data_IF_457750993581
#
_entry.id   IF_457750993581
#
_cell.length_a   1.000
_cell.length_b   1.000
_cell.length_c   1.000
_cell.angle_alpha   90.00
_cell.angle_beta   90.00
_cell.angle_gamma   90.00
#
_symmetry.space_group_name_H-M   'P 1'
#
loop_
_entity.id
_entity.type
_entity.pdbx_description
1 polymer ?
#
# COMPACT_ATOMS: atom_id res chain seq x y z
N UNK A 1 13.40 -20.45 2.13
CA UNK A 1 12.10 -19.50 2.97
C UNK A 1 11.49 -18.87 1.60
N UNK A 2 10.23 -18.77 1.59
CA UNK A 2 9.63 -17.74 0.37
C UNK A 2 9.80 -16.16 0.93
N UNK A 3 10.14 -15.34 -0.54
CA UNK A 3 10.22 -14.16 -0.39
C UNK A 3 9.39 -13.83 -0.80
N UNK A 4 8.76 -12.76 -0.32
CA UNK A 4 7.07 -11.77 -0.61
C UNK A 4 7.69 -10.09 -0.78
N UNK A 5 7.59 -9.73 -1.87
CA UNK A 5 7.60 -8.44 -2.01
C UNK A 5 6.64 -7.51 -2.32
N UNK A 6 6.77 -6.42 -1.00
CA UNK A 6 5.44 -5.41 -1.44
C UNK A 6 6.09 -4.03 -1.56
N UNK A 7 5.50 -3.70 -2.49
CA UNK A 7 5.94 -2.29 -3.13
C UNK A 7 5.11 -0.99 -2.41
N UNK A 8 5.26 -0.24 -2.22
CA UNK A 8 4.50 1.19 -1.47
C UNK A 8 4.96 2.32 -2.54
N UNK A 9 3.61 2.71 -2.57
CA UNK A 9 4.09 3.98 -3.97
C UNK A 9 3.23 5.28 -3.26
N UNK A 10 3.66 6.26 -3.37
CA UNK A 10 2.91 7.67 -3.48
C UNK A 10 3.32 8.51 -4.58
N UNK A 11 2.99 9.64 -4.50
CA UNK A 11 3.75 10.23 -5.32
C UNK A 11 5.03 11.23 -5.56
N UNK A 12 5.62 11.70 -4.45
CA UNK A 12 7.09 12.19 -4.48
C UNK A 12 8.12 11.18 -3.66
N UNK A 13 7.47 10.53 -3.13
CA UNK A 13 8.76 9.58 -2.43
C UNK A 13 8.79 9.89 -1.24
N UNK A 14 8.97 10.86 -0.32
CA UNK A 14 9.05 11.55 0.67
C UNK A 14 8.77 11.49 1.91
N UNK A 15 6.99 10.95 1.72
CA UNK A 15 6.17 10.85 2.82
C UNK A 15 5.83 10.27 3.20
N UNK A 16 4.11 9.69 2.53
CA UNK A 16 3.34 8.32 2.53
C UNK A 16 3.83 7.16 2.17
N UNK A 17 4.46 7.30 0.93
CA UNK A 17 4.64 5.47 0.67
C UNK A 17 6.12 5.45 1.80
N UNK A 18 7.71 5.85 1.63
CA UNK A 18 8.14 5.65 2.53
C UNK A 18 7.85 5.25 3.95
N UNK A 19 7.18 6.36 4.70
CA UNK A 19 7.01 6.20 6.09
C UNK A 19 5.40 4.47 6.21
N UNK A 20 5.02 4.16 5.02
CA UNK A 20 4.52 2.72 5.24
C UNK A 20 4.79 2.12 5.13
N UNK A 21 6.25 1.71 4.09
CA UNK A 21 6.98 0.97 3.86
C UNK A 21 7.86 0.90 5.20
N UNK A 22 8.63 1.90 5.81
CA UNK A 22 9.03 1.67 7.34
C UNK A 22 8.59 0.72 8.37
N UNK A 23 7.15 1.18 8.61
CA UNK A 23 6.15 0.45 9.30
C UNK A 23 5.42 -1.02 9.15
N UNK A 24 5.71 -1.10 7.92
CA UNK A 24 4.92 -2.59 7.44
C UNK A 24 6.18 -3.67 7.06
N UNK A 25 7.64 -3.08 6.91
CA UNK A 25 8.72 -3.43 7.33
C UNK A 25 8.79 -4.09 8.97
N UNK A 26 9.01 -3.36 9.43
CA UNK A 26 9.04 -3.65 11.06
C UNK A 26 7.79 -4.24 11.72
N UNK A 27 6.59 -4.37 10.95
CA UNK A 27 5.48 -5.20 11.47
C UNK A 27 5.72 -6.35 11.10
N UNK A 28 6.44 -7.00 10.13
CA UNK A 28 6.01 -8.51 9.62
C UNK A 28 7.84 -8.70 9.32
N UNK A 29 8.71 -7.95 10.06
CA UNK A 29 10.09 -8.47 10.61
C UNK A 29 10.42 -9.38 11.81
N UNK A 30 10.73 -10.34 11.67
CA UNK A 30 11.00 -11.65 12.74
C UNK A 30 9.92 -12.80 12.43
N UNK A 31 9.49 -13.05 11.13
CA UNK A 31 8.85 -13.73 10.93
C UNK A 31 9.78 -15.21 10.56
N UNK A 32 10.33 -16.18 10.64
CA UNK A 32 10.74 -16.89 10.86
C UNK A 32 10.83 -18.21 9.48
N UNK A 33 9.62 -17.83 9.26
CA UNK A 33 9.00 -18.80 7.77
C UNK A 33 9.12 -18.07 6.69
N UNK A 34 8.85 -16.43 6.74
CA UNK A 34 9.09 -15.48 5.30
C UNK A 34 9.78 -14.64 5.36
N UNK A 35 10.09 -14.29 4.40
CA UNK A 35 11.31 -13.18 4.11
C UNK A 35 10.29 -11.77 3.10
N UNK A 36 10.17 -10.65 3.91
CA UNK A 36 9.27 -9.76 3.59
C UNK A 36 10.55 -9.02 2.74
N UNK A 37 10.64 -8.38 1.50
CA UNK A 37 11.19 -7.19 1.02
C UNK A 37 10.34 -6.26 0.71
N UNK A 38 10.11 -4.82 1.22
CA UNK A 38 9.41 -3.70 1.65
C UNK A 38 10.15 -3.12 0.84
N UNK A 39 9.70 -2.26 -0.18
CA UNK A 39 10.30 -1.37 -1.01
C UNK A 39 9.39 -0.16 -1.05
N UNK A 40 9.77 1.33 -1.27
CA UNK A 40 9.09 2.69 -1.77
C UNK A 40 9.48 2.95 -2.99
N UNK A 41 8.16 3.92 -3.09
CA UNK A 41 8.84 4.40 -4.78
C UNK A 41 7.89 6.10 -5.25
N UNK A 42 8.13 6.60 -6.16
CA UNK A 42 7.20 7.68 -6.24
C UNK A 42 7.12 7.69 -7.79
N UNK A 43 5.78 8.21 -7.80
CA UNK A 43 5.50 8.55 -9.53
C UNK A 43 6.03 9.50 -10.35
N UNK A 44 6.80 10.64 -9.06
CA UNK A 44 7.01 11.88 -9.81
C UNK A 44 8.13 12.57 -8.50
N UNK A 45 9.12 12.15 -8.88
CA UNK A 45 10.30 12.48 -7.61
C UNK A 45 11.19 13.48 -8.11
N UNK A 46 11.90 14.14 -7.17
CA UNK A 46 13.24 15.04 -7.04
C UNK A 46 14.08 13.49 -6.10
N UNK A 47 14.67 13.13 -7.15
CA UNK A 47 15.76 12.07 -6.83
C UNK A 47 16.76 12.34 -5.57
N UNK A 48 16.58 11.77 -4.73
CA UNK A 48 17.63 11.64 -3.93
C UNK A 48 16.86 12.50 -2.43
N UNK A 49 15.95 12.89 -2.47
CA UNK A 49 14.97 13.69 -1.37
C UNK A 49 15.10 12.65 -0.48
N UNK A 50 14.98 13.36 0.74
CA UNK A 50 15.27 12.86 2.08
C UNK A 50 14.12 12.61 2.51
N UNK A 51 13.18 11.45 3.73
CA UNK A 51 12.59 11.61 4.15
C UNK A 51 11.93 12.85 4.78
N UNK A 52 9.95 13.18 4.75
CA UNK A 52 9.63 14.35 5.46
C UNK A 52 10.06 14.54 6.81
N UNK A 53 10.10 14.97 7.54
CA UNK A 53 10.83 14.90 9.50
C UNK A 53 9.48 14.35 9.73
N UNK A 54 8.30 14.90 9.91
CA UNK A 54 6.96 14.83 11.09
C UNK A 54 6.93 13.33 10.69
N UNK A 55 7.24 12.30 9.20
CA UNK A 55 7.04 11.13 9.30
C UNK A 55 7.83 10.56 10.03
N UNK A 56 9.30 11.38 9.79
CA UNK A 56 10.77 10.77 10.75
C UNK A 56 10.60 10.69 11.81
N UNK A 57 9.96 11.56 12.42
CA UNK A 57 9.35 11.71 13.99
C UNK A 57 8.35 11.09 14.68
N UNK A 58 7.43 10.64 13.42
CA UNK A 58 6.37 9.90 14.21
C UNK A 58 6.84 8.45 14.19
N UNK A 59 7.93 8.29 12.99
CA UNK A 59 8.44 6.68 13.39
C UNK A 59 9.31 6.41 14.50
N UNK A 60 9.65 7.47 14.86
CA UNK A 60 10.90 7.03 16.20
C UNK A 60 9.93 7.46 17.53
N UNK A 61 9.12 7.65 17.05
CA UNK A 61 7.89 8.00 18.50
C UNK A 61 7.72 6.57 18.38
N UNK A 62 7.88 5.61 17.76
CA UNK A 62 7.21 4.32 17.68
C UNK A 62 8.23 3.16 17.61
N UNK A 63 9.15 3.92 18.02
CA UNK A 63 10.63 2.63 17.88
C UNK A 63 11.10 2.52 16.62
N UNK A 64 10.75 3.40 15.52
CA UNK A 64 11.11 2.92 13.56
C UNK A 64 12.30 3.24 13.44
N UNK A 65 13.28 2.71 13.41
CA UNK A 65 14.10 3.26 11.94
C UNK A 65 13.90 3.60 10.63
N UNK A 66 13.92 4.51 10.34
CA UNK A 66 13.84 4.43 8.89
C UNK A 66 15.47 4.05 8.49
N UNK A 67 15.72 3.16 7.85
CA UNK A 67 16.88 2.75 7.45
C UNK A 67 17.77 3.98 7.00
N UNK A 68 19.52 3.79 6.94
CA UNK A 68 20.51 4.91 7.20
C UNK A 68 20.02 6.12 6.09
N UNK A 69 19.79 5.55 5.17
CA UNK A 69 19.82 6.19 3.81
C UNK A 69 18.19 6.08 3.02
N UNK A 70 17.16 6.61 3.16
CA UNK A 70 16.42 6.90 2.88
C UNK A 70 16.69 8.21 1.59
N UNK A 71 16.48 7.77 0.21
CA UNK A 71 16.24 8.88 -0.85
C UNK A 71 15.57 8.54 -1.66
N UNK A 72 14.63 9.47 -1.88
CA UNK A 72 13.01 9.30 -2.71
C UNK A 72 13.78 8.69 -4.28
N UNK A 73 13.24 7.27 -4.56
CA UNK A 73 13.60 7.26 -5.72
C UNK A 73 12.01 6.91 -6.89
N UNK A 74 12.33 7.03 -8.35
CA UNK A 74 11.15 6.72 -9.23
C UNK A 74 10.87 5.36 -9.54
N UNK A 75 9.34 5.58 -9.25
CA UNK A 75 8.78 4.07 -9.87
C UNK A 75 9.37 3.91 -10.95
N UNK A 76 10.05 2.03 -11.21
CA UNK A 76 10.57 1.80 -12.88
C UNK A 76 9.06 0.73 -12.61
N UNK A 77 9.31 0.19 -14.15
CA UNK A 77 8.59 -0.98 -14.17
C UNK A 77 9.08 -1.97 -13.94
N UNK A 78 9.93 -2.28 -13.70
CA UNK A 78 10.76 -3.57 -12.94
C UNK A 78 10.56 -3.73 -11.51
N UNK A 79 10.62 -2.41 -10.40
CA UNK A 79 9.27 -2.44 -9.52
C UNK A 79 8.00 -3.22 -9.83
N UNK A 80 7.44 -2.94 -10.67
CA UNK A 80 5.98 -3.32 -10.73
C UNK A 80 5.76 -5.08 -11.10
N UNK A 81 6.97 -5.37 -11.78
CA UNK A 81 6.91 -6.74 -12.70
C UNK A 81 7.28 -7.49 -11.35
N UNK A 82 8.07 -6.93 -10.53
CA UNK A 82 8.62 -7.89 -9.17
C UNK A 82 7.87 -8.18 -7.74
N UNK A 83 7.19 -7.15 -7.56
CA UNK A 83 6.06 -6.86 -6.90
C UNK A 83 5.16 -7.94 -6.90
N UNK A 84 4.92 -8.48 -5.55
CA UNK A 84 3.80 -9.50 -4.92
C UNK A 84 2.66 -8.72 -5.09
N UNK A 85 2.72 -7.65 -4.34
CA UNK A 85 1.47 -7.10 -3.42
C UNK A 85 2.25 -5.58 -3.77
N UNK A 86 1.34 -4.58 -4.53
CA UNK A 86 1.49 -3.15 -4.52
C UNK A 86 0.62 -2.41 -3.89
N UNK A 87 1.00 -1.26 -3.17
CA UNK A 87 0.00 -0.26 -2.43
C UNK A 87 0.14 1.12 -2.66
N UNK A 88 -0.55 1.47 -3.39
CA UNK A 88 -0.34 2.80 -3.67
C UNK A 88 -1.17 3.83 -2.39
N UNK A 89 -0.56 5.24 -2.34
CA UNK A 89 -1.62 6.03 -1.17
C UNK A 89 -2.70 6.65 -1.77
N UNK A 90 -3.15 6.67 -3.46
CA UNK A 90 -3.79 7.07 -3.90
C UNK A 90 -4.28 6.28 -5.37
N UNK A 91 -5.79 6.64 -5.47
CA UNK A 91 -6.44 5.89 -6.63
C UNK A 91 -5.29 6.16 -7.73
N UNK A 92 -4.83 7.49 -7.91
CA UNK A 92 -4.24 8.08 -8.86
C UNK A 92 -2.56 7.48 -9.34
N UNK A 93 -2.33 6.59 -8.26
CA UNK A 93 -0.70 6.21 -8.29
C UNK A 93 -1.19 4.96 -8.47
N UNK A 94 -2.28 3.94 -8.67
CA UNK A 94 -2.63 2.86 -8.85
C UNK A 94 -2.81 2.84 -10.18
N UNK A 95 -3.54 4.10 -11.05
CA UNK A 95 -3.67 4.15 -12.43
C UNK A 95 -2.46 4.41 -13.47
N UNK A 96 -1.08 5.20 -12.03
CA UNK A 96 0.58 4.91 -13.06
C UNK A 96 0.68 3.36 -13.02
N UNK A 97 0.06 2.88 -12.17
CA UNK A 97 0.71 1.50 -11.62
C UNK A 97 0.27 0.33 -13.15
N UNK A 98 -0.70 0.41 -13.65
CA UNK A 98 -1.72 0.29 -14.64
C UNK A 98 -1.31 0.27 -16.07
N UNK A 99 -0.50 1.34 -16.04
CA UNK A 99 -0.22 2.48 -17.25
C UNK A 99 1.04 1.64 -17.52
N UNK A 100 1.93 1.44 -16.18
CA UNK A 100 3.40 0.73 -16.58
C UNK A 100 3.18 -0.47 -16.94
N UNK A 101 2.64 -1.47 -16.14
CA UNK A 101 2.26 -3.03 -16.05
C UNK A 101 0.67 -3.16 -16.33
N UNK A 102 -0.23 -2.85 -17.11
CA UNK A 102 -1.31 -3.53 -16.94
C UNK A 102 -1.80 -5.15 -16.27
N UNK A 103 -0.63 -5.76 -16.73
CA UNK A 103 -1.20 -6.94 -15.72
C UNK A 103 -1.05 -6.92 -14.47
N UNK A 104 -0.28 -5.87 -13.64
CA UNK A 104 -0.13 -5.85 -12.28
C UNK A 104 -1.62 -5.16 -11.51
N UNK A 105 -2.66 -4.80 -12.77
CA UNK A 105 -3.80 -4.49 -11.96
C UNK A 105 -4.69 -5.11 -10.84
N UNK A 106 -3.94 -6.74 -11.03
CA UNK A 106 -4.99 -7.60 -10.23
C UNK A 106 -4.22 -7.90 -8.48
N UNK A 107 -2.82 -7.02 -8.77
CA UNK A 107 -2.10 -6.80 -7.49
C UNK A 107 -1.84 -5.31 -6.85
N UNK A 108 -2.22 -4.49 -7.87
CA UNK A 108 -2.51 -3.06 -7.37
C UNK A 108 -3.56 -2.53 -6.27
N UNK A 109 -3.69 -1.61 -5.42
CA UNK A 109 -4.43 -1.30 -4.37
C UNK A 109 -4.25 0.01 -3.79
N UNK A 110 -4.95 0.81 -3.59
CA UNK A 110 -5.00 1.71 -2.90
C UNK A 110 -4.50 0.58 -1.36
N UNK A 111 -3.63 1.53 -0.42
CA UNK A 111 -3.92 0.86 0.91
C UNK A 111 -5.35 0.71 2.00
N UNK A 112 -6.15 1.69 1.93
CA UNK A 112 -7.20 1.55 2.12
C UNK A 112 -7.96 0.42 1.25
N UNK A 113 -8.10 0.74 -0.06
CA UNK A 113 -8.30 -0.87 -0.76
C UNK A 113 -8.60 -2.04 -0.12
N UNK A 114 -7.36 -1.84 -0.23
CA UNK A 114 -6.75 -3.52 0.61
C UNK A 114 -7.47 -3.87 1.77
N UNK A 115 -7.45 -3.02 2.37
CA UNK A 115 -7.72 -3.26 4.19
C UNK A 115 -8.85 -3.50 3.85
N UNK A 116 -9.99 -2.72 2.91
CA UNK A 116 -11.53 -2.77 2.90
C UNK A 116 -11.64 -4.53 2.43
N UNK A 117 -11.09 -4.94 1.14
CA UNK A 117 -11.07 -5.75 0.84
C UNK A 117 -10.95 -7.42 1.24
N UNK A 118 -10.21 -6.96 2.24
CA UNK A 118 -9.43 -7.77 3.57
C UNK A 118 -10.35 -8.21 4.74
N UNK A 119 -11.41 -6.70 4.71
CA UNK A 119 -11.94 -6.69 6.30
C UNK A 119 -12.78 -8.27 6.64
N UNK A 120 -13.40 -8.65 5.68
CA UNK A 120 -13.98 -10.15 6.22
C UNK A 120 -12.60 -11.18 5.79
N UNK A 121 -12.54 -12.13 6.87
CA UNK A 121 -11.64 -12.88 6.60
C UNK A 121 -12.06 -13.75 5.50
N UNK A 122 -10.84 -13.97 4.54
CA UNK A 122 -10.72 -15.03 3.46
C UNK A 122 -11.41 -16.52 3.89
N UNK A 123 -12.29 -16.85 3.38
CA UNK A 123 -13.32 -18.33 3.69
C UNK A 123 -12.19 -18.95 2.97
N UNK A 124 -12.46 -20.66 3.48
CA UNK A 124 -11.62 -21.67 2.86
C UNK A 124 -11.52 -21.72 1.26
N UNK A 125 -13.18 -21.69 0.61
CA UNK A 125 -13.47 -21.56 -0.82
C UNK A 125 -12.67 -20.65 -1.74
N UNK A 126 -12.25 -19.42 -0.76
CA UNK A 126 -11.73 -18.22 -1.40
C UNK A 126 -10.40 -18.14 -1.63
N UNK A 127 -9.52 -19.08 -0.44
CA UNK A 127 -8.43 -19.49 -0.27
C UNK A 127 -8.32 -20.38 -1.06
N UNK A 128 -9.43 -21.85 -1.52
CA UNK A 128 -9.11 -23.08 -2.15
C UNK A 128 -8.61 -22.71 -3.80
N UNK A 129 -9.73 -21.35 -4.16
CA UNK A 129 -9.74 -21.33 -5.19
C UNK A 129 -8.34 -20.69 -5.78
N UNK A 130 -7.44 -19.91 -4.86
CA UNK A 130 -6.32 -19.23 -4.56
C UNK A 130 -5.40 -20.63 -4.81
N UNK A 131 -5.06 -21.30 -3.92
CA UNK A 131 -4.54 -22.70 -4.02
C UNK A 131 -4.46 -23.28 -4.68
N UNK A 132 -5.48 -24.00 -5.47
CA UNK A 132 -4.76 -24.66 -6.75
C UNK A 132 -3.83 -24.35 -7.94
N UNK A 133 -3.81 -22.69 -7.37
CA UNK A 133 -2.25 -22.57 -8.63
C UNK A 133 -0.94 -22.49 -8.68
N UNK A 134 -1.08 -22.92 -6.89
CA UNK A 134 0.66 -23.09 -6.17
C UNK A 134 0.35 -23.70 -4.73
N UNK A 135 1.62 -24.86 -4.48
CA UNK A 135 1.71 -25.59 -3.43
C UNK A 135 1.95 -24.94 -2.03
N UNK A 136 2.14 -23.24 -2.26
CA UNK A 136 2.43 -22.46 -1.15
C UNK A 136 1.77 -21.47 -1.02
N UNK A 137 1.36 -20.68 0.00
CA UNK A 137 0.78 -19.87 0.75
C UNK A 137 1.88 -18.87 0.03
N UNK A 138 1.03 -17.16 -1.03
CA UNK A 138 1.94 -16.39 -1.37
C UNK A 138 1.18 -15.30 -1.32
N UNK A 139 2.16 -14.08 -1.25
CA UNK A 139 1.47 -12.78 -1.01
C UNK A 139 0.70 -12.39 -2.42
N UNK A 140 0.83 -12.79 -3.23
CA UNK A 140 0.06 -13.23 -4.57
C UNK A 140 -0.91 -13.66 -5.04
N UNK A 141 -0.89 -14.86 -3.84
CA UNK A 141 -2.50 -15.58 -3.34
C UNK A 141 -3.63 -14.75 -3.11
N UNK A 142 -2.92 -13.72 -1.92
CA UNK A 142 -3.31 -12.78 -0.75
C UNK A 142 -3.96 -11.62 -1.90
N UNK A 143 -3.33 -10.96 -2.82
CA UNK A 143 -3.87 -10.50 -3.46
C UNK A 143 -4.80 -10.88 -4.81
N UNK A 144 -4.87 -12.07 -5.04
CA UNK A 144 -5.16 -12.58 -6.25
C UNK A 144 -7.27 -12.47 -5.59
N UNK A 145 -6.90 -12.87 -4.06
CA UNK A 145 -8.19 -13.42 -3.66
C UNK A 145 -9.13 -12.17 -3.08
N UNK A 146 -8.20 -11.05 -2.98
CA UNK A 146 -9.06 -10.08 -2.41
C UNK A 146 -9.20 -8.97 -3.90
N UNK A 147 -8.45 -9.43 -5.00
CA UNK A 147 -8.94 -8.89 -6.40
C UNK A 147 -10.23 -9.70 -6.74
N UNK A 148 -10.88 -10.78 -6.17
CA UNK A 148 -12.19 -11.29 -6.28
C UNK A 148 -13.22 -10.85 -5.84
N UNK A 149 -12.69 -10.01 -4.69
CA UNK A 149 -14.00 -8.92 -4.30
C UNK A 149 -14.03 -7.49 -4.80
N UNK A 150 -13.32 -7.27 -5.84
CA UNK A 150 -12.87 -6.29 -6.13
C UNK A 150 -14.41 -5.82 -6.75
N UNK A 151 -14.80 -4.77 -7.26
CA UNK A 151 -16.59 -4.94 -7.40
C UNK A 151 -17.95 -4.67 -6.32
N UNK A 152 -17.33 -5.38 -5.16
CA UNK A 152 -18.11 -5.59 -3.80
C UNK A 152 -17.98 -4.27 -3.13
N UNK A 153 -17.37 -4.01 -2.89
CA UNK A 153 -17.06 -2.89 -2.17
C UNK A 153 -18.21 -1.58 -2.12
N UNK A 154 -19.10 -1.54 -1.04
CA UNK A 154 -19.89 -0.53 -1.12
C UNK A 154 -19.31 0.82 -0.20
N UNK A 155 -19.02 1.69 -1.31
CA UNK A 155 -18.15 2.96 -0.65
C UNK A 155 -19.37 3.64 -0.51
N UNK A 156 -19.51 4.28 0.67
CA UNK A 156 -19.95 5.03 1.35
C UNK A 156 -19.96 6.63 0.21
N UNK A 157 -20.50 7.57 0.18
CA UNK A 157 -20.54 8.68 -0.54
C UNK A 157 -20.09 8.49 -2.14
N UNK A 158 -19.31 7.60 -2.40
CA UNK A 158 -19.32 7.45 -3.98
C UNK A 158 -20.35 7.92 -4.97
N UNK A 159 -21.29 9.70 -4.60
CA UNK A 159 -21.60 9.71 -5.57
C UNK A 159 -21.14 10.00 -6.82
N UNK A 160 -20.75 9.57 -8.10
CA UNK A 160 -20.52 10.16 -9.10
C UNK A 160 -21.46 11.29 -9.76
N UNK A 161 -20.29 12.83 -9.15
CA UNK A 161 -21.22 13.79 -9.46
C UNK A 161 -20.99 14.00 -11.02
N UNK A 162 -21.69 14.13 -12.01
CA UNK A 162 -21.54 14.46 -13.43
C UNK A 162 -20.70 15.76 -13.40
N UNK A 163 -19.76 16.18 -13.84
CA UNK A 163 -18.69 17.14 -13.78
C UNK A 163 -19.44 18.33 -15.31
N UNK A 164 -19.93 19.29 -14.79
CA UNK A 164 -20.21 20.24 -15.96
C UNK A 164 -19.32 21.71 -15.63
N UNK A 165 -18.33 21.56 -16.60
CA UNK A 165 -17.55 22.59 -16.66
C UNK A 165 -16.99 23.06 -15.11
N UNK A 166 -15.65 23.50 -14.98
CA UNK A 166 -14.65 23.76 -14.16
C UNK A 166 -13.64 22.82 -13.38
N UNK A 167 -12.14 23.20 -13.33
CA UNK A 167 -11.06 22.71 -13.44
C UNK A 167 -11.16 22.56 -11.33
N UNK A 168 -12.35 22.14 -10.99
CA UNK A 168 -11.99 21.81 -9.33
C UNK A 168 -10.96 20.15 -9.29
N UNK A 169 -10.10 20.07 -8.50
CA UNK A 169 -9.76 18.68 -8.18
C UNK A 169 -10.77 18.11 -7.79
N UNK A 170 -10.86 16.47 -8.16
CA UNK A 170 -11.13 15.62 -7.93
C UNK A 170 -11.40 15.54 -6.41
N UNK A 171 -12.96 15.18 -5.52
CA UNK A 171 -12.55 15.22 -4.13
C UNK A 171 -11.74 14.28 -3.86
N UNK A 172 -10.81 14.06 -2.86
CA UNK A 172 -10.26 12.47 -2.71
C UNK A 172 -11.22 11.75 -2.39
N UNK A 173 -10.95 10.39 -3.39
CA UNK A 173 -11.47 8.97 -2.92
C UNK A 173 -11.00 8.99 -1.03
N UNK A 174 -12.61 8.16 -0.40
CA UNK A 174 -12.33 7.25 0.74
C UNK A 174 -11.40 6.61 0.54
N UNK A 175 -10.92 6.23 -0.67
CA UNK A 175 -9.45 4.57 -0.75
C UNK A 175 -8.42 6.20 -0.95
N UNK A 176 -8.11 7.21 -0.77
CA UNK A 176 -6.78 7.94 -1.08
C UNK A 176 -6.62 8.06 0.71
N UNK A 177 -4.97 8.07 0.39
CA UNK A 177 -4.67 8.79 2.02
C UNK A 177 -4.39 10.37 1.39
N UNK A 178 -4.37 11.19 1.83
CA UNK A 178 -4.74 12.38 1.71
C UNK A 178 -2.77 12.91 1.44
N UNK A 179 -2.86 14.33 0.73
CA UNK A 179 -1.56 14.32 0.91
C UNK A 179 -1.55 15.83 1.53
N UNK A 180 -0.95 16.10 2.69
CA UNK A 180 -1.02 17.13 3.69
C UNK A 180 0.56 17.60 3.84
N UNK A 181 1.21 17.09 3.16
CA UNK A 181 2.75 17.67 3.03
C UNK A 181 2.69 19.14 3.10
N UNK A 182 2.22 19.31 2.02
CA UNK A 182 2.10 20.72 1.71
C UNK A 182 1.23 21.97 2.67
N UNK A 183 0.24 21.08 3.36
CA UNK A 183 -0.62 21.87 3.89
C UNK A 183 -0.09 22.03 5.99
N UNK A 184 0.86 21.27 6.22
CA UNK A 184 1.73 21.11 7.05
C UNK A 184 0.61 20.92 8.60
N UNK A 185 1.29 21.13 9.87
CA UNK A 185 0.88 21.03 10.71
C UNK A 185 -0.01 20.11 11.46
N UNK A 186 -0.93 20.09 12.43
CA UNK A 186 -1.75 18.64 13.52
C UNK A 186 -2.29 17.81 12.16
N UNK A 187 -2.96 18.43 11.00
CA UNK A 187 -3.60 16.99 10.36
C UNK A 187 -2.71 16.48 9.97
N UNK A 188 -1.33 17.16 9.52
CA UNK A 188 -0.42 15.82 8.93
C UNK A 188 0.58 14.93 10.17
N UNK A 189 0.35 15.39 11.04
CA UNK A 189 1.05 14.32 12.13
C UNK A 189 -0.45 13.55 12.24
N UNK A 190 -1.55 13.86 12.70
CA UNK A 190 -2.91 12.94 12.61
C UNK A 190 -3.25 11.94 11.39
N UNK A 191 -2.53 12.18 9.86
CA UNK A 191 -2.02 11.59 9.17
C UNK A 191 -1.39 10.10 9.21
N UNK A 192 -0.31 9.89 9.80
CA UNK A 192 1.13 9.22 10.29
C UNK A 192 0.11 8.35 11.07
N UNK A 193 -0.19 8.40 12.41
CA UNK A 193 -1.09 7.97 13.28
C UNK A 193 -2.07 7.14 12.54
N UNK A 194 -3.40 7.62 11.47
CA UNK A 194 -3.72 6.72 10.57
C UNK A 194 -3.12 6.03 9.84
N UNK A 195 -2.68 6.24 9.40
CA UNK A 195 -1.31 5.64 8.22
C UNK A 195 -0.67 4.24 9.43
N UNK A 196 0.07 4.67 10.55
CA UNK A 196 0.54 3.35 11.38
C UNK A 196 -0.90 2.28 11.48
N UNK A 197 -1.47 3.20 11.82
CA UNK A 197 -2.97 2.08 12.42
C UNK A 197 -3.47 1.05 11.32
N UNK A 198 -3.58 1.98 9.79
CA UNK A 198 -3.68 1.21 8.31
C UNK A 198 -2.95 0.11 8.06
N UNK A 199 -1.41 0.22 8.92
CA UNK A 199 -0.19 -0.23 8.22
C UNK A 199 -0.11 -1.67 9.12
N UNK A 200 -0.97 -1.29 10.45
CA UNK A 200 -1.17 -2.59 11.07
C UNK A 200 -2.14 -3.42 10.84
N UNK A 201 -3.53 -2.69 10.62
CA UNK A 201 -4.27 -3.65 9.79
C UNK A 201 -4.03 -4.59 8.73
N UNK A 202 -3.32 -4.23 7.75
CA UNK A 202 -2.82 -4.93 6.36
C UNK A 202 -1.49 -5.81 7.00
N UNK A 203 -0.84 -5.50 8.12
CA UNK A 203 0.55 -6.80 8.42
C UNK A 203 -0.08 -7.64 9.17
N UNK A 204 -1.24 -7.15 10.12
CA UNK A 204 -2.05 -8.46 10.40
C UNK A 204 -2.62 -9.19 9.66
N UNK A 205 -3.27 -8.84 8.40
CA UNK A 205 -3.90 -9.65 7.46
C UNK A 205 -2.66 -10.10 6.65
N UNK A 206 -2.06 -10.04 5.93
CA UNK A 206 -0.80 -10.38 5.37
C UNK A 206 -0.92 -11.90 6.28
N UNK A 207 -0.32 -11.67 7.11
CA UNK A 207 0.66 -12.57 8.32
C UNK A 207 -0.54 -13.67 8.33
N UNK A 208 -2.23 -13.65 8.60
CA UNK A 208 -3.54 -14.33 8.65
C UNK A 208 -3.12 -15.72 7.26
N UNK A 209 -2.86 -14.67 6.12
CA UNK A 209 -3.00 -15.37 4.97
C UNK A 209 -2.24 -16.57 4.88
N UNK A 210 -0.94 -15.95 5.08
CA UNK A 210 0.11 -16.83 5.17
C UNK A 210 0.75 -17.45 5.82
N UNK A 211 0.07 -18.01 7.34
CA UNK A 211 -0.01 -18.37 8.10
C UNK A 211 -1.44 -19.66 7.96
N UNK A 212 -2.15 -19.09 7.32
CA UNK A 212 -3.18 -20.36 7.54
C UNK A 212 -2.67 -21.42 6.07
N UNK A 213 -2.98 -22.91 7.23
CA UNK A 213 -2.71 -23.87 6.14
C UNK A 213 -3.35 -24.20 4.64
#
# INVERSE_FOLDING_TARGET
MAVHRVLLVCEQNVCRSPYLAAVVNSLLAGDDRHTFVVASRGTTVTAGAEICSVAESNLRGHGISVGVEHGSTALEQEDVVRADLILTATERQRSAIALLSPGARVRAYTVREAILLSERELGADELARVRVASRRSSLREFASAINARRGTLDLPGATVRPRLGGRRAAPDSPLDIPDHHRTGGQSHRRLFDEMYADAGVLAARIKYVLETP
#
